data_IF_676841969345
#
_entry.id   IF_676841969345
#
_cell.length_a   1.000
_cell.length_b   1.000
_cell.length_c   1.000
_cell.angle_alpha   90.00
_cell.angle_beta   90.00
_cell.angle_gamma   90.00
#
_symmetry.space_group_name_H-M   'P 1'
#
loop_
_entity.id
_entity.type
_entity.pdbx_description
1 polymer ?
#
# COMPACT_ATOMS: atom_id res chain seq x y z
N UNK A 1 -17.69 -8.43 -6.97
CA UNK A 1 -16.39 -9.41 -7.27
C UNK A 1 -15.88 -9.87 -6.18
N UNK A 2 -15.06 -9.22 -5.27
CA UNK A 2 -14.50 -9.79 -3.89
C UNK A 2 -15.84 -10.52 -2.79
N UNK A 3 -16.62 -10.31 -2.72
CA UNK A 3 -18.04 -10.74 -1.94
C UNK A 3 -18.10 -11.84 -3.31
N UNK A 4 -18.36 -12.21 -4.06
CA UNK A 4 -18.71 -13.66 -5.17
C UNK A 4 -16.95 -14.63 -4.57
N UNK A 5 -15.98 -13.75 -5.01
CA UNK A 5 -14.97 -14.74 -4.45
C UNK A 5 -14.37 -15.30 -2.93
N UNK A 6 -14.75 -14.31 -2.40
CA UNK A 6 -14.67 -14.66 -0.66
C UNK A 6 -15.60 -14.78 0.21
N UNK A 7 -16.58 -14.58 -0.10
CA UNK A 7 -17.99 -15.05 0.37
C UNK A 7 -18.46 -13.96 1.08
N UNK A 8 -17.07 -12.97 1.50
CA UNK A 8 -17.81 -11.45 2.20
C UNK A 8 -16.86 -10.62 1.26
N UNK A 9 -17.69 -9.29 1.05
CA UNK A 9 -17.11 -7.98 0.67
C UNK A 9 -16.89 -7.15 2.19
N UNK A 10 -16.22 -5.98 1.74
CA UNK A 10 -15.77 -5.35 2.52
C UNK A 10 -17.09 -4.16 3.06
N UNK A 11 -17.16 -3.91 4.19
CA UNK A 11 -18.08 -2.98 4.56
C UNK A 11 -18.46 -1.91 4.05
N UNK A 12 -16.98 -1.06 3.91
CA UNK A 12 -16.74 0.49 3.25
C UNK A 12 -15.93 0.22 2.21
N UNK A 13 -16.24 0.92 1.08
CA UNK A 13 -15.03 0.85 -0.39
C UNK A 13 -15.62 3.07 -0.15
N UNK A 14 -13.69 3.23 0.06
CA UNK A 14 -13.67 4.48 -0.68
C UNK A 14 -12.75 4.33 -1.60
N UNK A 15 -13.03 5.05 -2.84
CA UNK A 15 -12.56 5.10 -3.79
C UNK A 15 -12.05 6.61 -4.41
N UNK A 16 -10.60 6.50 -4.47
CA UNK A 16 -9.81 7.87 -4.29
C UNK A 16 -9.39 7.85 -6.17
N UNK A 17 -9.96 8.51 -6.96
CA UNK A 17 -9.73 8.87 -8.33
C UNK A 17 -9.31 10.12 -8.75
N UNK A 18 -7.63 10.01 -8.78
CA UNK A 18 -7.02 11.54 -9.57
C UNK A 18 -6.42 11.13 -10.65
N UNK A 19 -6.46 11.96 -11.59
CA UNK A 19 -5.56 11.17 -12.73
C UNK A 19 -5.41 9.45 -13.06
N UNK A 20 -4.64 9.18 -13.52
CA UNK A 20 -4.02 7.73 -13.97
C UNK A 20 -4.00 6.57 -12.97
N UNK A 21 -4.35 6.83 -11.77
CA UNK A 21 -4.23 6.12 -9.82
C UNK A 21 -5.16 6.02 -9.58
N UNK A 22 -5.59 5.12 -9.11
CA UNK A 22 -6.72 4.39 -8.30
C UNK A 22 -6.61 3.70 -7.07
N UNK A 23 -6.75 4.58 -6.12
CA UNK A 23 -6.68 3.72 -4.70
C UNK A 23 -8.03 3.26 -4.32
N UNK A 24 -8.45 2.25 -3.59
CA UNK A 24 -9.30 1.56 -3.14
C UNK A 24 -9.14 1.24 -1.74
N UNK A 25 -9.57 2.23 -0.61
CA UNK A 25 -9.39 1.70 0.91
C UNK A 25 -10.49 1.03 1.03
N UNK A 26 -10.63 0.05 1.98
CA UNK A 26 -11.16 -0.89 2.17
C UNK A 26 -11.17 -1.26 4.17
N UNK A 27 -12.78 -0.95 4.27
CA UNK A 27 -12.66 -1.60 5.61
C UNK A 27 -14.05 -2.99 5.99
N UNK A 28 -13.44 -3.41 7.27
CA UNK A 28 -14.40 -4.80 7.78
C UNK A 28 -14.35 -5.66 6.59
N UNK A 29 -13.26 -5.73 6.08
CA UNK A 29 -13.01 -7.08 4.72
C UNK A 29 -12.15 -8.46 5.63
N UNK A 30 -12.02 -8.51 6.50
CA UNK A 30 -11.47 -9.72 7.06
C UNK A 30 -12.22 -11.24 7.42
N UNK A 31 -12.38 -12.46 6.32
CA UNK A 31 -13.37 -13.57 6.24
C UNK A 31 -12.87 -14.55 7.10
N UNK A 32 -13.70 -15.07 7.43
CA UNK A 32 -14.05 -16.07 8.12
C UNK A 32 -12.75 -17.08 8.34
N UNK A 33 -12.70 -17.26 7.32
CA UNK A 33 -11.05 -17.76 7.46
C UNK A 33 -10.15 -17.44 7.84
N UNK A 34 -9.63 -16.37 7.36
CA UNK A 34 -8.59 -15.88 7.65
C UNK A 34 -9.14 -15.36 9.84
N UNK A 35 -9.97 -14.81 10.40
CA UNK A 35 -10.24 -15.18 11.68
C UNK A 35 -9.58 -15.98 12.27
N UNK A 36 -9.91 -17.33 12.03
CA UNK A 36 -9.68 -18.91 12.66
C UNK A 36 -8.00 -18.73 12.07
N UNK A 37 -7.32 -17.99 10.95
CA UNK A 37 -6.20 -17.80 11.42
C UNK A 37 -5.34 -17.32 12.10
N UNK A 38 -5.77 -16.19 11.83
CA UNK A 38 -5.28 -15.32 12.93
C UNK A 38 -5.57 -15.67 14.40
N UNK A 39 -6.42 -16.17 14.64
CA UNK A 39 -7.15 -16.51 16.36
C UNK A 39 -5.87 -17.34 16.73
N UNK A 40 -5.51 -18.13 15.41
CA UNK A 40 -4.56 -19.25 15.99
C UNK A 40 -2.89 -18.90 15.60
N UNK A 41 -2.98 -17.96 16.00
CA UNK A 41 -1.71 -17.15 15.84
C UNK A 41 -0.42 -17.00 14.80
N UNK A 42 -1.52 -17.89 13.79
CA UNK A 42 -1.11 -18.12 12.52
C UNK A 42 -1.09 -16.73 11.13
N UNK A 43 -1.03 -15.40 11.49
CA UNK A 43 -1.21 -14.71 10.52
C UNK A 43 -0.31 -14.21 9.12
N UNK A 44 0.98 -15.51 9.48
CA UNK A 44 1.62 -15.89 8.09
C UNK A 44 0.97 -16.31 6.88
N UNK A 45 0.34 -17.33 7.73
CA UNK A 45 -1.00 -18.51 6.64
C UNK A 45 -1.83 -17.05 5.74
N UNK A 46 -2.40 -16.43 6.99
CA UNK A 46 -4.10 -15.30 6.95
C UNK A 46 -3.37 -14.70 5.56
N UNK A 47 -1.89 -14.00 5.55
CA UNK A 47 -1.13 -13.09 4.48
C UNK A 47 -1.01 -13.85 3.50
N UNK A 48 -0.64 -14.90 3.03
CA UNK A 48 -0.43 -15.93 1.86
C UNK A 48 -1.67 -16.15 0.96
N UNK A 49 -3.12 -16.82 1.91
CA UNK A 49 -4.22 -17.11 1.50
C UNK A 49 -4.81 -15.85 0.86
N UNK A 50 -4.65 -14.76 1.65
CA UNK A 50 -5.22 -13.39 1.27
C UNK A 50 -4.68 -12.61 -0.16
N UNK A 51 -3.34 -12.89 -0.21
CA UNK A 51 -2.46 -12.54 -1.54
C UNK A 51 -2.53 -13.31 -2.47
N UNK A 52 -2.49 -14.19 -2.53
CA UNK A 52 -3.13 -15.97 -3.30
C UNK A 52 -4.38 -15.66 -4.53
N UNK A 53 -5.62 -15.15 -3.25
CA UNK A 53 -6.71 -14.47 -3.77
C UNK A 53 -6.74 -13.76 -4.28
N UNK A 54 -5.74 -12.63 -4.05
CA UNK A 54 -6.19 -11.27 -4.23
C UNK A 54 -5.51 -10.83 -5.62
N UNK A 55 -4.21 -12.16 -6.02
CA UNK A 55 -3.58 -11.84 -6.90
C UNK A 55 -4.42 -12.95 -7.98
N UNK A 56 -5.26 -14.04 -8.00
CA UNK A 56 -6.36 -14.35 -8.80
C UNK A 56 -7.26 -13.75 -9.30
N UNK A 57 -7.99 -13.11 -8.00
CA UNK A 57 -8.80 -11.79 -8.09
C UNK A 57 -8.55 -10.77 -9.46
N UNK A 58 -7.16 -10.43 -9.36
CA UNK A 58 -6.40 -9.14 -10.00
C UNK A 58 -6.88 -9.33 -11.54
N UNK A 59 -6.40 -10.83 -11.72
CA UNK A 59 -6.77 -11.21 -13.20
C UNK A 59 -7.84 -10.91 -14.00
N UNK A 60 -9.17 -11.16 -12.96
CA UNK A 60 -10.71 -10.82 -13.74
C UNK A 60 -10.87 -9.10 -13.33
N UNK A 61 -10.17 -8.86 -12.25
CA UNK A 61 -10.62 -7.42 -12.21
C UNK A 61 -10.09 -6.40 -12.92
N UNK A 62 -8.87 -6.52 -13.37
CA UNK A 62 -8.52 -5.04 -14.34
C UNK A 62 -9.24 -5.18 -15.30
N UNK A 63 -9.42 -6.08 -16.52
CA UNK A 63 -9.67 -6.01 -17.49
C UNK A 63 -11.13 -5.08 -16.94
N UNK A 64 -12.14 -5.36 -16.25
CA UNK A 64 -13.39 -5.08 -16.18
C UNK A 64 -13.53 -3.57 -15.76
N UNK A 65 -12.58 -3.25 -14.80
CA UNK A 65 -12.16 -1.33 -14.48
C UNK A 65 -12.13 -0.83 -15.33
N UNK A 66 -10.82 -1.20 -16.49
CA UNK A 66 -9.96 -0.59 -17.55
C UNK A 66 -11.20 -0.32 -18.33
N UNK A 67 -12.15 -1.18 -18.79
CA UNK A 67 -13.38 -1.37 -20.01
C UNK A 67 -14.47 0.08 -18.95
N UNK A 68 -14.70 -0.14 -17.78
CA UNK A 68 -15.74 1.09 -17.24
C UNK A 68 -15.25 2.41 -16.91
N UNK A 69 -14.11 2.37 -16.77
CA UNK A 69 -13.42 3.74 -16.69
C UNK A 69 -12.60 4.45 -17.92
N UNK A 70 -12.37 4.08 -19.09
CA UNK A 70 -11.79 3.68 -20.15
C UNK A 70 -10.30 4.18 -20.07
N UNK A 71 -9.56 3.92 -19.19
CA UNK A 71 -8.39 3.87 -18.51
C UNK A 71 -7.57 2.30 -18.81
N UNK A 72 -6.23 2.23 -19.40
CA UNK A 72 -5.59 1.35 -19.05
C UNK A 72 -4.51 1.14 -17.72
N UNK A 73 -4.89 0.13 -16.78
CA UNK A 73 -4.39 -0.37 -16.07
C UNK A 73 -3.60 -1.35 -15.57
N UNK A 74 -2.23 -1.02 -15.67
CA UNK A 74 -0.65 -1.84 -16.12
C UNK A 74 -0.18 -2.75 -14.76
N UNK A 75 -0.68 -2.20 -13.71
CA UNK A 75 -0.29 -2.29 -12.49
C UNK A 75 -1.03 -2.88 -11.45
N UNK A 76 -0.96 -3.53 -10.97
CA UNK A 76 -1.67 -4.19 -9.12
C UNK A 76 -1.11 -4.25 -8.06
N UNK A 77 -1.49 -3.23 -7.06
CA UNK A 77 -0.89 -3.99 -5.84
C UNK A 77 -2.15 -3.35 -4.27
N UNK A 78 -1.59 -4.00 -3.63
CA UNK A 78 -2.26 -4.05 -2.17
C UNK A 78 -1.88 -4.28 -1.17
N UNK A 79 -1.87 -3.75 -0.32
CA UNK A 79 -1.72 -3.60 1.49
C UNK A 79 -2.63 -4.39 1.95
N UNK A 80 -2.45 -4.79 3.48
CA UNK A 80 -3.66 -5.78 3.94
C UNK A 80 -3.39 -5.29 6.02
N UNK A 81 -4.01 -4.17 6.70
CA UNK A 81 -4.19 -4.56 8.39
C UNK A 81 -4.72 -5.14 8.57
N UNK A 82 -4.51 -6.09 9.05
CA UNK A 82 -5.13 -7.06 10.03
C UNK A 82 -5.83 -6.99 11.29
N UNK A 83 -4.55 -6.08 11.87
CA UNK A 83 -5.09 -5.56 13.34
C UNK A 83 -6.17 -4.52 13.20
N UNK A 84 -6.38 -4.14 12.27
CA UNK A 84 -7.44 -2.59 12.26
C UNK A 84 -8.10 -3.30 11.45
N UNK A 85 -8.44 -4.65 10.68
CA UNK A 85 -9.11 -4.64 9.66
C UNK A 85 -9.60 -3.87 8.42
N UNK A 86 -8.06 -3.46 7.60
CA UNK A 86 -8.40 -2.72 6.73
C UNK A 86 -7.38 -2.89 5.34
N UNK A 87 -7.48 -2.53 4.58
CA UNK A 87 -6.79 -3.02 3.26
C UNK A 87 -6.75 -2.01 2.10
N UNK A 88 -6.53 -2.04 1.29
CA UNK A 88 -5.75 -0.74 0.31
C UNK A 88 -5.33 -1.33 -1.16
N UNK A 89 -6.04 -1.17 -1.90
CA UNK A 89 -5.39 -1.25 -3.47
C UNK A 89 -4.80 -0.31 -4.34
N UNK A 90 -4.22 -0.17 -4.98
CA UNK A 90 -3.65 1.02 -6.01
C UNK A 90 -3.58 0.03 -7.39
N UNK A 91 -4.46 0.79 -8.60
CA UNK A 91 -3.76 -0.04 -9.86
C UNK A 91 -3.49 1.64 -10.00
N UNK A 92 -2.38 1.24 -11.38
CA UNK A 92 -1.16 2.34 -11.84
C UNK A 92 -1.40 1.99 -13.21
N UNK A 93 -1.57 3.21 -13.78
CA UNK A 93 -1.02 3.00 -15.13
C UNK A 93 0.37 3.99 -15.73
N UNK A 94 1.23 2.91 -16.09
CA UNK A 94 2.49 3.20 -16.75
C UNK A 94 3.01 4.15 -17.33
N UNK A 95 1.79 4.36 -18.26
CA UNK A 95 2.13 5.52 -19.08
C UNK A 95 1.68 6.99 -19.19
N UNK A 96 1.07 7.59 -17.36
CA UNK A 96 1.01 8.42 -16.44
C UNK A 96 1.82 9.58 -16.14
N UNK A 97 2.76 9.99 -17.01
CA UNK A 97 3.91 10.94 -17.04
C UNK A 97 3.08 12.33 -15.87
N UNK A 98 1.91 12.31 -15.35
CA UNK A 98 1.83 13.28 -14.48
C UNK A 98 2.11 14.06 -13.67
N UNK A 99 3.43 15.03 -14.28
CA UNK A 99 4.41 15.79 -13.52
C UNK A 99 3.00 16.78 -12.93
N UNK A 100 2.65 16.67 -11.88
CA UNK A 100 2.42 17.26 -10.72
C UNK A 100 3.59 17.73 -10.19
N UNK A 101 4.05 18.60 -10.80
CA UNK A 101 5.48 19.49 -9.75
C UNK A 101 4.81 20.24 -8.44
N UNK A 102 4.28 19.93 -7.61
CA UNK A 102 3.61 20.75 -6.63
C UNK A 102 5.15 20.60 -5.38
N UNK A 103 5.55 21.76 -5.03
CA UNK A 103 6.46 21.50 -4.34
C UNK A 103 5.64 21.73 -2.64
N UNK A 104 5.51 20.61 -2.32
CA UNK A 104 5.17 20.77 -0.69
C UNK A 104 6.19 21.15 0.57
N UNK A 105 5.99 22.27 1.19
CA UNK A 105 6.45 23.02 2.06
C UNK A 105 7.13 21.65 2.94
N UNK A 106 6.37 20.60 3.39
CA UNK A 106 7.40 19.28 3.98
C UNK A 106 7.59 18.71 3.28
N UNK A 107 8.45 18.42 2.08
CA UNK A 107 8.38 17.25 1.08
C UNK A 107 9.86 16.81 1.77
N UNK A 108 10.66 17.76 1.74
CA UNK A 108 12.08 17.36 2.34
C UNK A 108 12.18 16.99 3.61
N UNK A 109 11.46 17.11 4.14
CA UNK A 109 11.21 16.69 5.91
C UNK A 109 10.61 15.38 5.56
N UNK A 110 9.76 14.72 5.14
CA UNK A 110 8.91 13.66 4.65
C UNK A 110 9.92 12.40 4.37
N UNK A 111 10.80 13.29 3.35
CA UNK A 111 11.41 12.26 2.88
C UNK A 111 12.66 11.77 3.51
N UNK A 112 13.30 13.14 4.44
CA UNK A 112 14.52 12.88 5.63
C UNK A 112 13.74 11.37 6.18
N UNK A 113 12.78 12.02 6.89
CA UNK A 113 12.08 10.71 7.60
C UNK A 113 11.83 9.31 7.26
N UNK A 114 11.16 9.15 6.14
CA UNK A 114 11.11 7.85 5.43
C UNK A 114 12.39 7.19 4.87
N UNK A 115 13.15 8.13 4.67
CA UNK A 115 14.34 7.35 4.73
C UNK A 115 15.38 7.12 6.42
N UNK A 116 15.25 7.69 7.30
CA UNK A 116 15.53 7.58 8.45
C UNK A 116 15.09 6.10 8.87
N UNK A 117 13.66 6.25 9.04
CA UNK A 117 12.75 4.81 9.23
C UNK A 117 13.20 3.62 8.61
N UNK A 118 13.46 4.00 7.04
CA UNK A 118 13.17 2.50 6.08
C UNK A 118 14.95 1.94 5.81
N UNK A 119 15.89 3.32 6.77
CA UNK A 119 17.64 2.54 6.91
C UNK A 119 17.41 1.19 7.62
N UNK A 120 16.84 0.68 8.34
CA UNK A 120 16.58 0.16 9.63
C UNK A 120 16.33 -1.40 8.39
N UNK A 121 15.80 -1.69 6.95
CA UNK A 121 15.03 -2.84 6.40
C UNK A 121 15.47 -2.52 5.02
N UNK A 122 15.66 -1.28 4.67
CA UNK A 122 15.95 -1.55 3.16
C UNK A 122 17.03 -0.47 2.48
N UNK A 123 17.64 -0.68 1.42
CA UNK A 123 18.20 0.17 0.60
C UNK A 123 17.82 1.95 0.81
N UNK A 124 18.68 2.66 1.02
CA UNK A 124 17.97 4.26 0.59
C UNK A 124 17.66 4.10 -0.52
N UNK A 125 16.69 4.35 -0.71
CA UNK A 125 16.06 5.02 -2.12
C UNK A 125 16.80 6.04 -3.22
N UNK A 126 17.12 5.87 -4.27
CA UNK A 126 17.40 6.64 -5.04
C UNK A 126 16.96 7.84 -5.76
N UNK A 127 15.77 7.80 -5.27
CA UNK A 127 14.39 8.62 -5.46
C UNK A 127 13.16 8.63 -4.74
N UNK A 128 12.68 9.75 -4.00
CA UNK A 128 11.23 9.62 -3.62
C UNK A 128 10.54 10.96 -4.24
N UNK A 129 9.38 10.56 -4.36
CA UNK A 129 8.49 11.22 -4.78
C UNK A 129 7.12 11.53 -4.24
N UNK A 130 6.41 12.38 -3.89
CA UNK A 130 5.31 12.36 -3.58
C UNK A 130 4.20 12.29 -5.02
N UNK A 131 3.35 11.42 -4.87
CA UNK A 131 2.77 10.71 -5.97
C UNK A 131 1.15 10.97 -5.65
N UNK A 132 1.18 11.37 -4.61
CA UNK A 132 -0.33 11.74 -4.36
C UNK A 132 -0.71 12.37 -3.11
N UNK A 133 -1.55 13.55 -3.24
CA UNK A 133 -1.68 14.12 -1.78
C UNK A 133 -3.16 14.54 -1.75
N UNK A 134 -3.65 14.55 -0.85
CA UNK A 134 -5.02 15.23 -0.50
C UNK A 134 -5.08 14.93 0.80
N UNK A 135 -6.36 15.34 1.22
CA UNK A 135 -7.05 15.87 2.24
C UNK A 135 -7.47 14.31 2.88
N UNK A 136 -7.29 12.98 2.20
CA UNK A 136 -7.46 11.95 2.81
C UNK A 136 -6.28 11.14 2.86
N UNK A 137 -4.99 11.17 1.65
CA UNK A 137 -4.39 10.37 1.24
C UNK A 137 -3.08 11.31 0.75
N UNK A 138 -2.00 10.82 1.47
CA UNK A 138 -0.46 11.08 1.04
C UNK A 138 0.02 9.35 0.40
N UNK A 139 0.79 9.25 -1.02
CA UNK A 139 1.54 8.50 -1.08
C UNK A 139 2.46 8.61 -1.48
N UNK A 140 3.76 8.29 -1.02
CA UNK A 140 5.15 8.19 -1.95
C UNK A 140 5.68 7.44 -2.50
N UNK A 141 6.29 7.32 -3.66
CA UNK A 141 6.41 6.39 -4.48
C UNK A 141 8.43 6.26 -4.00
N UNK A 142 8.78 5.36 -3.56
CA UNK A 142 10.60 5.04 -3.54
C UNK A 142 11.35 4.37 -4.70
N UNK A 143 11.87 4.57 -5.27
CA UNK A 143 12.76 4.05 -6.12
C UNK A 143 14.19 3.15 -5.56
N UNK A 144 14.52 2.22 -6.56
CA UNK A 144 15.72 1.89 -6.20
C UNK A 144 16.04 1.23 -4.33
N UNK A 145 14.97 0.46 -3.86
CA UNK A 145 15.06 0.34 -2.67
C UNK A 145 15.46 -1.43 -2.22
N UNK A 146 15.26 -2.43 -3.38
CA UNK A 146 15.13 -3.46 -2.48
C UNK A 146 16.95 -4.09 -2.45
N UNK A 147 17.29 -4.46 -1.52
CA UNK A 147 18.66 -5.18 -1.37
C UNK A 147 18.93 -6.34 -2.42
N UNK A 148 20.41 -6.56 -2.53
CA UNK A 148 20.78 -7.34 -3.72
C UNK A 148 19.83 -9.12 -2.80
N UNK A 149 19.56 -9.51 -1.97
CA UNK A 149 19.05 -10.69 -1.32
C UNK A 149 17.55 -10.64 -1.26
N UNK A 150 16.61 -9.60 -1.56
CA UNK A 150 15.55 -9.53 -1.66
C UNK A 150 15.40 -9.71 -3.70
N UNK A 151 16.18 -9.08 -4.19
CA UNK A 151 15.68 -9.09 -5.67
C UNK A 151 16.14 -10.80 -6.15
N UNK A 152 16.85 -11.34 -5.29
CA UNK A 152 17.51 -12.92 -5.50
C UNK A 152 15.93 -13.59 -5.13
N UNK A 153 15.63 -13.39 -4.01
CA UNK A 153 14.55 -13.96 -3.55
C UNK A 153 13.34 -13.66 -4.14
N UNK A 154 12.91 -12.48 -5.01
CA UNK A 154 11.85 -12.46 -5.79
C UNK A 154 12.36 -13.18 -7.20
N UNK A 155 13.38 -13.03 -7.52
CA UNK A 155 14.09 -13.89 -8.95
C UNK A 155 13.50 -15.27 -8.95
N UNK A 156 13.69 -15.88 -7.75
CA UNK A 156 13.86 -17.72 -6.69
C UNK A 156 12.24 -17.77 -6.56
N UNK A 157 11.26 -16.81 -7.01
CA UNK A 157 9.68 -17.17 -6.88
C UNK A 157 9.35 -17.64 -5.38
N UNK A 158 10.07 -17.07 -4.42
CA UNK A 158 10.17 -16.99 -3.36
C UNK A 158 9.48 -15.66 -2.23
N UNK A 159 8.36 -15.42 -3.24
CA UNK A 159 7.55 -14.12 -2.56
C UNK A 159 6.57 -14.06 -1.52
N UNK A 160 6.69 -14.98 -0.66
CA UNK A 160 6.26 -15.60 0.38
C UNK A 160 6.89 -14.95 1.76
N UNK A 161 8.38 -15.13 1.57
CA UNK A 161 9.17 -14.22 2.61
C UNK A 161 9.14 -12.87 2.77
N UNK A 162 9.23 -12.11 1.08
CA UNK A 162 9.27 -11.03 1.03
C UNK A 162 8.25 -10.56 1.41
N UNK A 163 6.54 -11.03 1.41
CA UNK A 163 5.53 -10.58 2.17
C UNK A 163 5.59 -10.25 3.34
N UNK A 164 6.21 -11.14 3.94
CA UNK A 164 6.47 -11.28 5.57
C UNK A 164 7.43 -10.21 5.90
N UNK A 165 8.24 -10.15 5.42
CA UNK A 165 9.58 -8.26 5.59
C UNK A 165 8.74 -7.14 5.44
N UNK A 166 7.97 -7.37 4.30
CA UNK A 166 6.81 -5.90 4.24
C UNK A 166 5.76 -5.76 5.44
N UNK A 167 5.27 -6.83 6.23
CA UNK A 167 4.58 -6.49 7.07
C UNK A 167 5.43 -6.09 8.08
N UNK A 168 6.75 -6.53 8.59
CA UNK A 168 7.37 -6.35 10.10
C UNK A 168 8.52 -5.06 9.08
N UNK A 169 8.37 -4.56 7.95
CA UNK A 169 8.52 -3.11 7.60
C UNK A 169 7.92 -2.29 8.08
N UNK A 170 6.63 -2.36 7.46
CA UNK A 170 5.32 -1.61 7.52
C UNK A 170 5.05 -1.54 9.31
N UNK A 171 5.50 -2.50 10.54
CA UNK A 171 5.37 -2.02 11.14
C UNK A 171 6.24 -1.12 11.89
N UNK A 172 7.32 -0.95 11.81
CA UNK A 172 8.54 -0.54 11.62
C UNK A 172 7.90 1.38 11.46
N UNK A 173 7.28 1.26 10.64
CA UNK A 173 7.23 2.85 10.23
C UNK A 173 5.69 3.29 10.92
N UNK A 174 4.63 2.21 11.22
CA UNK A 174 3.72 2.36 12.36
C UNK A 174 4.20 2.94 13.66
N UNK A 175 5.06 2.36 14.00
CA UNK A 175 6.26 2.87 15.54
C UNK A 175 6.39 4.42 15.64
N UNK A 176 6.94 4.76 14.43
CA UNK A 176 7.10 6.10 13.67
C UNK A 176 5.82 7.24 13.76
N UNK A 177 4.69 6.47 13.37
CA UNK A 177 3.43 7.13 13.47
C UNK A 177 3.61 8.61 13.70
N UNK A 178 3.90 8.97 15.37
CA UNK A 178 3.95 10.48 15.63
C UNK A 178 4.68 11.44 14.95
N UNK A 179 5.46 10.81 14.07
CA UNK A 179 6.66 11.56 13.70
C UNK A 179 5.93 12.34 12.37
N UNK A 180 4.89 11.20 11.86
CA UNK A 180 4.55 11.68 10.30
C UNK A 180 3.37 12.37 10.81
N UNK A 181 2.87 12.41 11.76
CA UNK A 181 1.77 12.99 12.30
C UNK A 181 1.62 14.64 12.43
N UNK A 182 2.82 14.38 12.92
CA UNK A 182 3.35 16.09 13.43
C UNK A 182 4.29 16.67 12.54
N UNK A 183 4.92 15.94 11.36
CA UNK A 183 4.97 16.23 9.84
C UNK A 183 3.68 16.69 9.41
N UNK A 184 2.76 16.18 8.98
CA UNK A 184 1.67 16.39 8.40
C UNK A 184 0.65 17.37 8.81
N UNK A 185 1.21 17.85 9.73
CA UNK A 185 -0.35 17.94 11.11
C UNK A 185 -1.58 17.69 11.24
N UNK A 186 -1.26 15.98 11.10
CA UNK A 186 -2.94 15.83 10.69
C UNK A 186 -3.31 14.04 11.69
N UNK A 187 -3.75 13.61 12.05
CA UNK A 187 -3.46 12.19 11.64
C UNK A 187 -3.98 11.17 11.35
N UNK A 188 -3.03 10.29 11.53
CA UNK A 188 -2.78 9.01 10.59
C UNK A 188 -3.72 7.83 11.25
N UNK A 189 -4.85 7.71 10.50
CA UNK A 189 -5.73 6.57 10.25
C UNK A 189 -4.87 5.30 10.07
N UNK A 190 -4.39 5.23 9.18
CA UNK A 190 -4.04 4.22 8.28
C UNK A 190 -2.71 4.39 8.08
N UNK A 191 -2.08 3.02 7.79
CA UNK A 191 -0.35 3.29 6.93
C UNK A 191 -0.39 1.64 5.87
N UNK A 192 -0.12 2.02 5.04
CA UNK A 192 0.05 0.77 3.58
C UNK A 192 1.87 1.01 3.19
N UNK A 193 2.27 -0.18 2.81
CA UNK A 193 3.23 -0.22 1.77
C UNK A 193 3.37 -1.31 1.34
N UNK A 194 3.08 -0.93 -0.67
CA UNK A 194 2.80 -1.85 -1.38
C UNK A 194 4.39 -2.22 -2.19
N UNK A 195 5.00 -3.04 -2.54
CA UNK A 195 6.20 -3.62 -2.92
C UNK A 195 5.71 -3.86 -4.90
N UNK A 196 6.48 -3.24 -5.47
CA UNK A 196 6.80 -3.62 -6.89
C UNK A 196 8.19 -4.42 -6.71
N UNK A 197 8.17 -5.68 -6.48
CA UNK A 197 9.51 -5.98 -6.68
C UNK A 197 10.19 -6.21 -8.18
N UNK A 198 9.06 -6.49 -9.12
CA UNK A 198 9.56 -6.34 -10.50
C UNK A 198 10.56 -4.42 -10.89
N UNK A 199 10.17 -4.13 -10.63
CA UNK A 199 10.02 -2.72 -10.83
C UNK A 199 11.28 -2.01 -9.88
N UNK A 200 11.77 -2.51 -8.86
CA UNK A 200 12.63 -2.23 -7.56
C UNK A 200 11.76 -0.65 -7.05
N UNK A 201 10.52 -0.79 -6.35
CA UNK A 201 9.89 0.28 -5.98
C UNK A 201 8.91 -0.34 -5.21
N UNK A 202 8.55 1.10 -4.21
CA UNK A 202 7.63 0.85 -3.07
C UNK A 202 6.65 1.91 -3.14
N UNK A 203 5.22 2.13 -2.67
CA UNK A 203 4.31 3.08 -2.24
C UNK A 203 4.56 2.71 -0.98
N UNK A 204 4.40 4.25 -0.03
CA UNK A 204 4.27 4.53 1.14
C UNK A 204 3.08 4.98 1.10
N UNK A 205 1.90 4.59 1.70
CA UNK A 205 0.39 5.31 1.96
C UNK A 205 0.31 5.66 3.40
N UNK A 206 -0.19 6.70 3.61
CA UNK A 206 -0.53 7.59 4.35
C UNK A 206 -2.31 7.74 4.60
N UNK A 207 -3.34 7.18 5.60
CA UNK A 207 -4.91 7.08 5.17
C UNK A 207 -4.97 8.23 6.40
N UNK A 208 -5.66 9.61 6.25
CA UNK A 208 -5.59 10.62 6.64
C UNK A 208 -7.10 10.29 7.72
N UNK A 209 -7.24 10.35 9.05
CA UNK A 209 -8.71 10.54 9.62
C UNK A 209 -9.54 11.84 9.08
N UNK A 210 -10.80 11.82 8.70
CA UNK A 210 -11.33 12.46 8.29
C UNK A 210 -11.86 13.89 9.26
N UNK A 211 -11.42 13.50 10.66
CA UNK A 211 -12.58 14.17 11.55
C UNK A 211 -11.18 15.53 12.23
N UNK A 212 -9.89 15.18 11.91
CA UNK A 212 -8.99 16.76 12.56
C UNK A 212 -8.33 16.61 11.36
N UNK A 213 -8.24 18.28 11.67
CA UNK A 213 -7.51 18.82 11.10
C UNK A 213 -6.97 19.38 12.56
N UNK A 214 -5.78 19.56 13.29
CA UNK A 214 -5.51 20.11 14.39
C UNK A 214 -5.82 21.07 14.56
N UNK A 215 -5.87 22.52 15.22
CA UNK A 215 -5.87 23.68 14.91
C UNK A 215 -4.56 24.18 15.56
#
# INVERSE_FOLDING_TARGET
>A
LLKRRFGKGPETCTVILKGDRYYVYMRNFITPAEEVLIKQEKLELAINFRSSIINAVTEEYLPEVSKVLGISFDYFFHDWNYDKNTGILLLDNSQSDHKENIDYSFESNLFALIENVGSSYYKKPESLKIVKFTQNICAVESKEVLLPLERLVYEKGNVELLLHQAYEIKKGYWRNKGQFEGLFNRLIEDMFIMWDYKNNRNYLVFIFNKLYTMK
#
